data_IF_790481202809
#
_entry.id   IF_790481202809
#
_cell.length_a   1.000
_cell.length_b   1.000
_cell.length_c   1.000
_cell.angle_alpha   90.00
_cell.angle_beta   90.00
_cell.angle_gamma   90.00
#
_symmetry.space_group_name_H-M   'P 1'
#
loop_
_entity.id
_entity.type
_entity.pdbx_description
1 polymer ?
#
# COMPACT_ATOMS: atom_id res chain seq x y z
N UNK A 1 -35.73 -25.45 52.73
CA UNK A 1 -35.63 -24.03 51.94
C UNK A 1 -34.46 -23.41 52.46
N UNK A 2 -33.37 -23.58 51.05
CA UNK A 2 -32.23 -22.78 51.01
C UNK A 2 -31.61 -23.37 50.37
N UNK A 3 -30.90 -22.52 49.32
CA UNK A 3 -30.43 -21.08 48.93
C UNK A 3 -30.66 -20.63 47.69
N UNK A 4 -30.94 -19.22 47.80
CA UNK A 4 -30.38 -17.93 47.25
C UNK A 4 -29.03 -17.47 46.94
N UNK A 5 -28.10 -18.22 45.60
CA UNK A 5 -27.10 -16.53 45.94
C UNK A 5 -26.78 -17.01 43.97
N UNK A 6 -27.38 -16.43 43.61
CA UNK A 6 -26.91 -15.36 42.89
C UNK A 6 -25.49 -15.47 42.05
N UNK A 7 -25.14 -15.38 40.39
CA UNK A 7 -24.48 -15.14 40.09
C UNK A 7 -24.26 -15.16 38.19
N UNK A 8 -24.49 -14.51 37.83
CA UNK A 8 -24.14 -14.22 36.36
C UNK A 8 -22.71 -13.85 35.85
N UNK A 9 -21.73 -15.14 35.79
CA UNK A 9 -20.81 -14.70 35.35
C UNK A 9 -20.79 -14.72 33.87
N UNK A 10 -20.82 -13.32 33.07
CA UNK A 10 -20.90 -13.17 32.01
C UNK A 10 -19.19 -13.04 31.34
N UNK A 11 -18.42 -14.29 30.63
CA UNK A 11 -17.62 -14.66 30.23
C UNK A 11 -17.15 -13.23 29.22
N UNK A 12 -17.14 -11.98 29.08
CA UNK A 12 -16.35 -11.30 28.09
C UNK A 12 -15.22 -11.73 27.89
N UNK A 13 -15.00 -12.40 26.50
CA UNK A 13 -14.01 -12.83 25.55
C UNK A 13 -13.89 -11.18 24.92
N UNK A 14 -13.07 -10.41 25.11
CA UNK A 14 -12.49 -9.47 24.66
C UNK A 14 -11.81 -9.82 23.69
N UNK A 15 -12.04 -10.42 22.33
CA UNK A 15 -11.32 -10.37 21.24
C UNK A 15 -11.19 -8.86 20.32
N UNK A 16 -10.38 -8.25 21.01
CA UNK A 16 -10.20 -6.80 20.06
C UNK A 16 -9.58 -6.97 19.41
N UNK A 17 -9.24 -7.52 18.15
CA UNK A 17 -8.19 -7.93 17.23
C UNK A 17 -7.99 -6.51 16.92
N UNK A 18 -7.01 -5.71 17.02
CA UNK A 18 -6.16 -5.20 16.29
C UNK A 18 -5.79 -5.50 15.06
N UNK A 19 -6.63 -5.72 14.04
CA UNK A 19 -6.77 -5.77 12.94
C UNK A 19 -6.18 -3.87 12.16
N UNK A 20 -4.63 -3.84 11.71
CA UNK A 20 -4.18 -3.05 11.27
C UNK A 20 -5.11 -3.59 10.25
N UNK A 21 -6.19 -3.64 9.63
CA UNK A 21 -6.54 -3.19 7.88
C UNK A 21 -5.65 -1.90 7.69
N UNK A 22 -4.59 -2.41 7.03
CA UNK A 22 -3.45 -1.74 6.00
C UNK A 22 -4.56 -1.80 4.69
N UNK A 23 -4.79 -0.69 4.37
CA UNK A 23 -5.59 -0.75 3.15
C UNK A 23 -4.67 -1.73 1.99
N UNK A 24 -5.65 -2.84 1.69
CA UNK A 24 -4.67 -3.74 0.59
C UNK A 24 -4.59 -2.65 -0.57
N UNK A 25 -3.85 -2.20 -0.70
CA UNK A 25 -3.43 -1.39 -1.91
C UNK A 25 -4.11 -2.07 -2.99
N UNK A 26 -4.91 -2.07 -3.41
CA UNK A 26 -5.59 -2.31 -4.39
C UNK A 26 -4.88 -1.89 -5.82
N UNK A 27 -3.79 -2.98 -6.35
CA UNK A 27 -2.75 -2.39 -7.13
C UNK A 27 -3.95 -2.79 -8.54
N UNK A 28 -4.17 -1.55 -9.22
CA UNK A 28 -4.41 -1.77 -10.43
C UNK A 28 -4.04 -2.80 -11.58
N UNK A 29 -4.61 -3.37 -12.10
CA UNK A 29 -4.23 -4.77 -13.23
C UNK A 29 -3.32 -4.05 -13.78
N UNK A 30 -2.03 -4.74 -13.85
CA UNK A 30 -0.72 -4.11 -14.47
C UNK A 30 -0.83 -4.64 -15.93
N UNK A 31 -0.44 -3.38 -16.71
CA UNK A 31 -1.03 -3.11 -18.21
C UNK A 31 -0.53 -4.59 -18.82
N UNK A 32 -0.87 -4.97 -20.10
CA UNK A 32 -0.44 -6.40 -20.27
C UNK A 32 0.74 -6.14 -21.39
N UNK A 33 1.61 -7.18 -20.93
CA UNK A 33 3.11 -7.05 -21.13
C UNK A 33 4.08 -6.30 -20.54
N UNK A 34 3.52 -5.45 -19.52
CA UNK A 34 4.50 -5.11 -18.41
C UNK A 34 4.96 -5.60 -17.47
N UNK A 35 6.08 -5.44 -16.49
CA UNK A 35 6.38 -5.86 -15.51
C UNK A 35 5.90 -4.52 -14.49
N UNK A 36 5.29 -5.21 -13.61
CA UNK A 36 4.74 -3.68 -12.51
C UNK A 36 5.38 -3.82 -11.51
N UNK A 37 5.94 -3.26 -10.77
CA UNK A 37 6.58 -3.13 -9.86
C UNK A 37 5.94 -1.95 -8.09
N UNK A 38 6.32 -2.78 -6.77
CA UNK A 38 5.53 -1.65 -5.97
C UNK A 38 6.99 -0.93 -5.30
N UNK A 39 6.28 0.14 -4.98
CA UNK A 39 7.54 1.38 -3.86
C UNK A 39 6.69 1.74 -2.80
N UNK A 40 7.02 1.59 -2.18
CA UNK A 40 6.93 2.16 -0.40
C UNK A 40 7.33 3.33 0.30
N UNK A 41 7.13 4.15 0.96
CA UNK A 41 7.67 4.94 1.57
C UNK A 41 8.48 4.05 2.46
N UNK A 42 10.16 4.51 2.45
CA UNK A 42 10.86 3.17 3.30
C UNK A 42 11.70 2.69 2.24
N UNK A 43 11.42 2.17 0.86
CA UNK A 43 11.92 1.17 0.50
C UNK A 43 12.71 1.83 -0.45
N UNK A 44 14.00 0.94 -1.05
CA UNK A 44 14.96 1.53 -1.64
C UNK A 44 14.16 2.27 -3.07
N UNK A 45 14.74 3.31 -3.27
CA UNK A 45 14.54 4.60 -4.42
C UNK A 45 14.10 3.47 -5.95
N UNK A 46 13.06 3.59 -6.60
CA UNK A 46 12.84 2.80 -8.22
C UNK A 46 13.90 3.48 -8.82
N UNK A 47 14.13 2.85 -9.70
CA UNK A 47 15.52 2.93 -10.50
C UNK A 47 16.93 3.40 -10.03
N UNK A 48 17.26 3.43 -8.64
CA UNK A 48 17.76 3.94 -8.07
C UNK A 48 17.97 5.30 -7.67
N UNK A 49 17.01 6.17 -7.75
CA UNK A 49 16.76 7.40 -7.82
C UNK A 49 15.45 7.80 -7.57
N UNK A 50 15.20 9.53 -6.99
CA UNK A 50 13.85 9.92 -6.58
C UNK A 50 12.90 9.47 -7.94
N UNK A 51 11.83 9.49 -8.09
CA UNK A 51 10.47 10.03 -8.78
C UNK A 51 9.98 11.38 -8.49
N UNK A 52 9.36 12.10 -9.08
CA UNK A 52 8.73 12.86 -8.88
C UNK A 52 7.66 12.86 -8.42
N UNK A 53 6.63 11.56 -7.55
CA UNK A 53 5.54 11.13 -7.30
C UNK A 53 5.31 11.52 -5.83
N UNK A 54 4.46 11.41 -5.40
CA UNK A 54 3.88 11.53 -3.58
C UNK A 54 4.54 10.35 -2.78
N UNK A 55 6.11 10.87 -2.38
CA UNK A 55 6.88 9.78 -1.61
C UNK A 55 6.36 9.27 -0.05
N UNK A 56 5.16 9.97 0.11
CA UNK A 56 4.15 9.68 1.33
C UNK A 56 3.29 8.67 1.22
N UNK A 57 3.33 7.95 0.04
CA UNK A 57 2.17 6.83 -0.48
C UNK A 57 2.70 5.75 -1.06
N UNK A 58 2.17 4.34 -1.23
CA UNK A 58 2.55 3.50 -1.63
C UNK A 58 2.49 3.80 -3.29
N UNK A 59 3.25 3.09 -4.21
CA UNK A 59 3.23 3.51 -5.57
C UNK A 59 3.04 2.14 -6.63
N UNK A 60 1.91 1.53 -7.36
CA UNK A 60 2.57 0.06 -7.83
C UNK A 60 2.52 1.21 -9.67
N UNK A 61 3.56 0.64 -10.13
CA UNK A 61 4.56 1.20 -11.66
C UNK A 61 4.96 0.42 -11.84
N UNK A 62 4.95 0.58 -13.31
CA UNK A 62 6.28 -0.13 -14.60
C UNK A 62 6.95 1.14 -15.39
N UNK A 63 8.03 0.83 -15.47
CA UNK A 63 8.96 1.52 -16.50
C UNK A 63 8.68 0.67 -18.12
N UNK A 64 9.00 1.86 -18.97
CA UNK A 64 9.75 1.67 -20.54
C UNK A 64 10.53 2.72 -20.60
N UNK A 65 10.71 2.63 -21.77
CA UNK A 65 11.82 3.76 -22.75
C UNK A 65 11.25 4.92 -22.83
N UNK A 66 10.40 5.22 -22.47
CA UNK A 66 9.88 6.88 -22.28
C UNK A 66 9.85 7.11 -20.64
N UNK A 67 9.27 6.70 -19.98
CA UNK A 67 9.37 7.33 -18.20
C UNK A 67 8.96 6.18 -17.43
N UNK A 68 8.73 6.86 -16.50
CA UNK A 68 8.24 5.80 -15.05
C UNK A 68 6.37 5.77 -15.46
N UNK A 69 5.95 4.72 -15.18
CA UNK A 69 4.02 5.20 -14.99
C UNK A 69 3.69 4.44 -13.85
N UNK A 70 3.12 5.67 -13.38
CA UNK A 70 2.49 5.05 -12.18
C UNK A 70 0.89 4.25 -12.11
N UNK A 71 0.29 3.40 -11.88
CA UNK A 71 -1.05 2.51 -12.37
C UNK A 71 -1.47 3.19 -11.51
N UNK A 72 -1.48 3.79 -10.30
CA UNK A 72 -2.71 4.50 -9.28
C UNK A 72 -3.22 5.58 -9.77
N UNK A 73 -2.45 6.39 -9.93
CA UNK A 73 -2.73 7.45 -10.69
C UNK A 73 -3.11 8.04 -12.47
N UNK A 74 -2.01 6.96 -12.99
CA UNK A 74 -1.90 7.01 -14.50
C UNK A 74 -1.06 8.10 -15.01
N UNK A 75 -0.50 8.48 -13.74
CA UNK A 75 0.97 9.65 -13.93
C UNK A 75 2.25 9.12 -15.23
N UNK A 76 2.62 9.86 -16.03
CA UNK A 76 3.48 9.68 -16.42
C UNK A 76 5.09 10.35 -16.08
N UNK A 77 6.42 10.31 -15.25
CA UNK A 77 7.13 10.64 -15.53
C UNK A 77 7.96 9.84 -16.03
N UNK A 78 8.22 11.15 -17.17
CA UNK A 78 9.32 11.38 -18.31
C UNK A 78 10.29 11.07 -17.94
N UNK A 79 11.82 10.21 -18.59
CA UNK A 79 12.57 10.13 -18.13
C UNK A 79 13.71 11.42 -18.57
N UNK A 80 12.96 12.52 -19.37
CA UNK A 80 13.78 13.29 -20.22
C UNK A 80 13.07 14.80 -18.94
N UNK A 81 12.40 14.61 -18.50
CA UNK A 81 11.60 15.81 -17.20
C UNK A 81 12.12 15.13 -16.24
N UNK A 82 12.59 14.42 -15.47
CA UNK A 82 13.06 13.93 -14.36
C UNK A 82 14.66 14.60 -13.40
N UNK A 83 14.31 15.55 -12.52
CA UNK A 83 15.26 16.38 -12.32
C UNK A 83 16.73 16.16 -12.06
N UNK A 84 17.38 14.70 -12.05
CA UNK A 84 18.70 13.96 -12.19
C UNK A 84 18.89 13.76 -13.82
N UNK A 85 18.28 14.80 -14.66
CA UNK A 85 19.12 14.45 -16.32
C UNK A 85 20.11 15.20 -15.99
#
# INVERSE_FOLDING_TARGET
MKAMIAGLATASLMFGGAALAAPSAQAAPCPAGKSCQHWCPGDVLPAGRPVPWDGNVCHDYYWDYYGVHDIGDGANYSWRDMPWH
#
